data_IF_208579810472
#
_entry.id   IF_208579810472
#
_cell.length_a   1.000
_cell.length_b   1.000
_cell.length_c   1.000
_cell.angle_alpha   90.00
_cell.angle_beta   90.00
_cell.angle_gamma   90.00
#
_symmetry.space_group_name_H-M   'P 1'
#
loop_
_entity.id
_entity.type
_entity.pdbx_description
1 polymer ?
#
# COMPACT_ATOMS: atom_id res chain seq x y z
N UNK A 1 9.54 0.86 -22.40
CA UNK A 1 10.60 1.77 -22.27
C UNK A 1 10.16 3.05 -21.36
N UNK A 2 8.99 3.36 -21.83
CA UNK A 2 9.10 4.87 -21.18
C UNK A 2 8.94 4.81 -19.70
N UNK A 3 8.37 3.83 -19.07
CA UNK A 3 8.35 3.65 -17.55
C UNK A 3 9.53 3.69 -17.11
N UNK A 4 10.76 3.13 -17.46
CA UNK A 4 12.40 2.33 -17.18
C UNK A 4 12.98 3.86 -17.24
N UNK A 5 12.56 4.75 -18.78
CA UNK A 5 13.39 6.26 -18.65
C UNK A 5 13.07 7.32 -17.44
N UNK A 6 11.79 7.16 -17.25
CA UNK A 6 10.82 8.15 -16.21
C UNK A 6 11.44 7.39 -14.81
N UNK A 7 11.90 6.29 -14.83
CA UNK A 7 12.28 5.97 -13.39
C UNK A 7 13.93 6.57 -13.01
N UNK A 8 14.49 6.28 -14.14
CA UNK A 8 15.91 6.29 -14.40
C UNK A 8 16.24 8.09 -13.97
N UNK A 9 15.43 8.91 -14.59
CA UNK A 9 15.09 10.13 -14.80
C UNK A 9 15.41 10.93 -13.01
N UNK A 10 14.10 10.43 -12.53
CA UNK A 10 14.17 10.77 -11.29
C UNK A 10 15.00 9.86 -9.96
N UNK A 11 15.49 9.36 -10.42
CA UNK A 11 16.50 8.10 -9.20
C UNK A 11 18.06 7.80 -9.70
N UNK A 12 18.32 8.56 -10.59
CA UNK A 12 19.70 7.71 -11.50
C UNK A 12 19.75 6.58 -11.39
N UNK A 13 20.37 6.37 -12.82
CA UNK A 13 20.83 5.12 -13.00
C UNK A 13 20.86 3.96 -12.13
N UNK A 14 22.02 4.14 -10.98
CA UNK A 14 22.61 2.95 -9.84
C UNK A 14 21.14 2.92 -9.16
N UNK A 15 20.55 3.81 -8.75
CA UNK A 15 19.30 3.48 -7.89
C UNK A 15 17.91 2.69 -8.16
N UNK A 16 17.82 3.07 -9.83
CA UNK A 16 16.62 2.43 -9.89
C UNK A 16 17.38 1.07 -10.85
N UNK A 17 18.23 0.49 -11.31
CA UNK A 17 19.13 -0.61 -11.54
C UNK A 17 19.13 -1.75 -10.47
N UNK A 18 19.94 -1.05 -9.04
CA UNK A 18 19.53 -1.94 -7.65
C UNK A 18 17.76 -2.44 -7.47
N UNK A 19 17.01 -1.27 -7.61
CA UNK A 19 15.68 -1.75 -7.69
C UNK A 19 14.90 -2.39 -8.34
N UNK A 20 15.50 -2.83 -9.73
CA UNK A 20 15.08 -3.95 -10.51
C UNK A 20 16.03 -4.85 -9.77
N UNK A 21 16.89 -5.22 -10.02
CA UNK A 21 17.88 -6.09 -9.42
C UNK A 21 16.94 -6.55 -8.09
N UNK A 22 16.53 -5.91 -7.22
CA UNK A 22 16.46 -6.61 -6.22
C UNK A 22 14.73 -7.28 -6.43
N UNK A 23 14.03 -6.50 -7.25
CA UNK A 23 12.53 -7.28 -7.08
C UNK A 23 12.63 -8.13 -8.25
N UNK A 24 13.56 -8.27 -9.09
CA UNK A 24 13.86 -9.41 -10.21
C UNK A 24 14.80 -10.54 -9.16
N UNK A 25 15.61 -10.66 -7.86
CA UNK A 25 16.23 -11.59 -7.43
C UNK A 25 15.50 -11.63 -6.37
N UNK A 26 15.64 -10.78 -4.80
CA UNK A 26 15.44 -11.22 -3.82
C UNK A 26 13.45 -11.29 -3.81
N UNK A 27 12.95 -10.77 -4.61
CA UNK A 27 11.70 -10.84 -3.78
C UNK A 27 11.01 -12.17 -4.91
N UNK A 28 11.51 -12.51 -5.79
CA UNK A 28 10.82 -14.11 -6.16
C UNK A 28 11.26 -15.22 -5.20
N UNK A 29 13.07 -15.28 -4.58
CA UNK A 29 13.22 -16.09 -3.97
C UNK A 29 12.57 -15.81 -2.31
N UNK A 30 12.44 -14.54 -1.87
CA UNK A 30 11.43 -14.40 -0.57
C UNK A 30 10.07 -14.88 -0.43
N UNK A 31 9.18 -14.60 -1.72
CA UNK A 31 8.04 -15.29 -2.17
C UNK A 31 8.13 -17.01 -2.03
N UNK A 32 9.11 -17.68 -2.32
CA UNK A 32 9.31 -19.00 -2.80
C UNK A 32 9.66 -19.77 -1.00
N UNK A 33 10.40 -19.18 -0.77
CA UNK A 33 11.25 -19.28 0.75
C UNK A 33 9.88 -19.20 2.20
N UNK A 34 8.52 -18.22 1.69
CA UNK A 34 7.91 -18.10 2.60
C UNK A 34 6.65 -18.72 2.06
N UNK A 35 6.44 -19.40 1.09
CA UNK A 35 4.80 -20.30 0.86
C UNK A 35 4.21 -20.88 2.27
N UNK A 36 5.50 -21.33 3.09
CA UNK A 36 4.30 -21.69 4.42
C UNK A 36 4.31 -20.70 5.20
N UNK A 37 4.61 -19.59 5.57
CA UNK A 37 4.29 -18.38 6.44
C UNK A 37 3.64 -17.62 5.73
N UNK A 38 3.03 -17.73 4.30
CA UNK A 38 1.98 -16.80 3.89
C UNK A 38 0.66 -17.74 3.97
N UNK A 39 0.84 -18.81 3.76
CA UNK A 39 -0.62 -19.98 4.40
C UNK A 39 -0.48 -19.78 5.46
N UNK A 40 0.28 -19.77 6.29
CA UNK A 40 -0.11 -19.70 8.03
C UNK A 40 -0.97 -18.08 8.09
N UNK A 41 -0.43 -17.08 7.62
CA UNK A 41 -0.86 -15.74 8.01
C UNK A 41 -2.63 -15.88 7.24
N UNK A 42 -2.77 -16.68 5.76
CA UNK A 42 -4.01 -16.46 5.32
C UNK A 42 -4.85 -17.20 6.28
N UNK A 43 -4.75 -18.32 6.91
CA UNK A 43 -5.27 -19.22 7.61
C UNK A 43 -5.31 -18.97 8.98
N UNK A 44 -4.40 -18.11 9.48
CA UNK A 44 -4.67 -17.18 11.08
C UNK A 44 -5.65 -16.26 10.89
N UNK A 45 -5.47 -15.49 9.87
CA UNK A 45 -6.23 -14.28 10.12
C UNK A 45 -7.79 -14.35 8.83
N UNK A 46 -7.76 -15.40 8.53
CA UNK A 46 -9.09 -15.92 7.70
C UNK A 46 -8.85 -15.07 6.81
N UNK A 47 -7.79 -14.91 5.95
CA UNK A 47 -8.04 -13.74 4.46
C UNK A 47 -8.47 -14.92 3.55
N UNK A 48 -9.50 -14.47 2.49
CA UNK A 48 -10.06 -15.33 1.47
C UNK A 48 -8.93 -15.01 0.63
N UNK A 49 -8.82 -16.04 -0.30
CA UNK A 49 -7.63 -15.98 -1.30
C UNK A 49 -8.23 -16.46 -2.43
N UNK A 50 -9.11 -16.80 -2.42
CA UNK A 50 -10.37 -17.24 -3.35
C UNK A 50 -10.28 -16.30 -5.13
N UNK A 51 -10.46 -16.84 -5.96
CA UNK A 51 -10.86 -16.01 -7.03
C UNK A 51 -12.04 -14.68 -6.40
N UNK A 52 -11.47 -14.00 -7.08
CA UNK A 52 -13.01 -12.89 -6.92
C UNK A 52 -14.19 -13.09 -7.87
N UNK A 53 -15.15 -13.33 -6.82
CA UNK A 53 -16.68 -13.62 -7.35
C UNK A 53 -16.87 -13.03 -8.84
N UNK A 54 -17.80 -13.44 -9.57
CA UNK A 54 -18.06 -12.61 -10.74
C UNK A 54 -18.79 -11.48 -10.81
N UNK A 55 -18.30 -10.13 -10.81
CA UNK A 55 -18.41 -9.00 -10.83
C UNK A 55 -17.99 -8.05 -12.13
N UNK A 56 -19.15 -7.09 -12.11
CA UNK A 56 -19.21 -5.96 -13.13
C UNK A 56 -17.41 -5.81 -13.25
N UNK A 57 -17.01 -6.51 -14.51
CA UNK A 57 -15.06 -5.69 -14.38
C UNK A 57 -15.37 -4.82 -15.74
N UNK A 58 -14.65 -3.46 -15.52
CA UNK A 58 -14.45 -2.46 -16.69
C UNK A 58 -12.87 -2.43 -16.75
N UNK A 59 -12.45 -2.40 -17.92
CA UNK A 59 -11.26 -2.28 -18.39
C UNK A 59 -10.91 -1.06 -18.87
N UNK A 60 -10.24 -0.27 -18.17
CA UNK A 60 -10.17 1.31 -18.86
C UNK A 60 -8.42 1.13 -19.52
N UNK A 61 -8.13 2.32 -19.65
CA UNK A 61 -6.49 2.63 -20.45
C UNK A 61 -5.74 2.88 -19.37
N UNK A 62 -6.69 3.76 -18.18
CA UNK A 62 -5.89 4.31 -17.25
C UNK A 62 -6.89 4.93 -16.18
N UNK A 63 -6.52 4.96 -14.56
CA UNK A 63 -7.45 5.19 -14.02
C UNK A 63 -7.65 6.84 -14.13
N UNK A 64 -6.58 7.60 -14.79
CA UNK A 64 -7.02 9.05 -15.08
C UNK A 64 -7.59 9.00 -16.50
N UNK A 65 -8.03 8.27 -17.04
CA UNK A 65 -8.61 8.45 -18.61
C UNK A 65 -10.20 8.83 -18.27
N UNK A 66 -10.73 9.14 -19.43
CA UNK A 66 -12.24 10.36 -19.57
C UNK A 66 -13.20 9.02 -19.22
N UNK A 67 -12.78 7.64 -19.96
CA UNK A 67 -13.51 6.24 -19.50
C UNK A 67 -13.64 5.93 -18.40
N UNK A 68 -12.62 6.09 -17.27
CA UNK A 68 -12.96 6.28 -15.86
C UNK A 68 -13.68 7.47 -15.33
N UNK A 69 -13.68 8.38 -15.68
CA UNK A 69 -14.66 9.59 -15.41
C UNK A 69 -15.92 9.26 -15.63
N UNK A 70 -16.41 9.00 -16.93
CA UNK A 70 -17.45 8.32 -17.48
C UNK A 70 -17.79 7.55 -16.55
N UNK A 71 -17.64 6.28 -16.18
CA UNK A 71 -18.07 5.06 -15.41
C UNK A 71 -18.47 5.50 -14.26
N UNK A 72 -17.34 6.30 -13.57
CA UNK A 72 -17.64 6.96 -12.48
C UNK A 72 -18.92 7.82 -12.57
N UNK A 73 -19.05 8.27 -13.59
CA UNK A 73 -20.61 9.39 -13.67
C UNK A 73 -21.70 8.37 -13.68
N UNK A 74 -21.53 6.82 -14.79
CA UNK A 74 -23.02 6.68 -14.60
C UNK A 74 -22.99 5.45 -13.39
N UNK A 75 -21.67 4.84 -13.06
CA UNK A 75 -22.33 4.41 -11.87
C UNK A 75 -22.80 4.97 -10.08
N UNK A 76 -22.08 6.03 -9.90
CA UNK A 76 -22.60 7.13 -9.29
C UNK A 76 -22.26 6.59 -7.63
N UNK A 77 -21.11 5.49 -7.28
CA UNK A 77 -20.46 5.06 -6.32
C UNK A 77 -20.64 5.88 -5.06
N UNK A 78 -20.88 5.37 -4.27
CA UNK A 78 -20.93 6.69 -2.97
C UNK A 78 -19.50 6.06 -2.21
N UNK A 79 -18.59 4.93 -2.55
CA UNK A 79 -17.37 5.19 -2.25
C UNK A 79 -16.29 4.29 -3.22
N UNK A 80 -15.11 4.55 -3.61
CA UNK A 80 -14.51 4.10 -4.25
C UNK A 80 -12.97 3.33 -3.48
N UNK A 81 -13.03 2.09 -3.56
CA UNK A 81 -11.80 1.50 -2.73
C UNK A 81 -10.72 1.52 -3.64
N UNK A 82 -9.31 2.25 -3.25
CA UNK A 82 -8.25 3.07 -4.09
C UNK A 82 -7.23 1.30 -3.96
N UNK A 83 -6.93 0.32 -4.41
CA UNK A 83 -5.84 -0.78 -4.49
C UNK A 83 -4.85 -0.57 -5.82
N UNK A 84 -3.48 -0.26 -5.55
CA UNK A 84 -2.74 -1.00 -6.50
C UNK A 84 -2.31 0.11 -7.30
N UNK A 85 -3.04 1.40 -7.62
CA UNK A 85 -2.66 2.34 -8.69
C UNK A 85 -2.05 3.06 -8.53
N UNK A 86 -1.61 3.95 -9.68
CA UNK A 86 -1.11 5.32 -9.57
C UNK A 86 -1.66 6.09 -8.88
N UNK A 87 -1.12 7.60 -9.27
CA UNK A 87 -1.96 8.96 -8.33
C UNK A 87 -3.41 9.38 -9.10
N UNK A 88 -4.13 9.49 -8.74
CA UNK A 88 -5.54 9.26 -9.13
C UNK A 88 -5.62 11.11 -9.01
N UNK A 89 -5.82 11.69 -10.62
CA UNK A 89 -6.34 13.13 -11.06
C UNK A 89 -7.33 13.48 -10.00
N UNK A 90 -7.05 15.04 -9.66
CA UNK A 90 -8.35 15.95 -8.81
C UNK A 90 -9.38 15.96 -9.88
N UNK A 91 -9.43 15.49 -11.52
CA UNK A 91 -10.17 15.13 -12.72
C UNK A 91 -11.18 14.26 -11.94
N UNK A 92 -11.05 13.21 -11.39
CA UNK A 92 -11.46 11.80 -11.26
C UNK A 92 -11.41 11.63 -9.80
N UNK A 93 -11.16 12.18 -9.27
CA UNK A 93 -11.58 12.48 -7.34
C UNK A 93 -12.93 13.13 -7.40
N UNK A 94 -12.83 14.07 -8.30
CA UNK A 94 -13.99 15.31 -8.19
C UNK A 94 -15.19 15.05 -9.21
N UNK A 95 -15.22 13.61 -9.82
CA UNK A 95 -15.97 13.92 -11.26
C UNK A 95 -17.22 12.69 -10.67
N UNK A 96 -17.40 12.38 -8.79
CA UNK A 96 -18.47 12.03 -8.46
C UNK A 96 -18.39 12.60 -6.91
N UNK A 97 -19.59 12.50 -6.29
CA UNK A 97 -19.68 12.67 -4.51
C UNK A 97 -19.18 11.44 -3.97
N UNK A 98 -18.16 10.70 -4.37
CA UNK A 98 -17.77 9.41 -3.69
C UNK A 98 -16.52 9.79 -2.86
N UNK A 99 -16.37 8.80 -1.51
CA UNK A 99 -15.55 9.11 -0.64
C UNK A 99 -14.37 8.38 -1.71
N UNK A 100 -13.23 8.60 -1.96
CA UNK A 100 -11.74 7.64 -1.99
C UNK A 100 -11.47 7.14 -1.03
N UNK A 101 -11.10 6.24 -1.10
CA UNK A 101 -10.66 5.14 0.19
C UNK A 101 -8.89 4.45 0.11
N UNK A 102 -7.84 4.40 0.71
CA UNK A 102 -6.48 3.51 0.09
C UNK A 102 -6.48 2.67 1.57
N UNK A 103 -6.20 1.92 1.64
CA UNK A 103 -5.23 0.58 2.28
C UNK A 103 -3.56 1.14 2.06
N UNK A 104 -3.15 1.57 2.87
CA UNK A 104 -1.50 2.17 2.81
C UNK A 104 -0.80 1.01 3.82
N UNK A 105 0.17 0.30 2.94
CA UNK A 105 0.86 -0.45 3.99
C UNK A 105 2.10 0.56 4.39
N UNK A 106 1.38 1.67 5.78
CA UNK A 106 2.66 2.06 6.21
C UNK A 106 1.92 2.43 7.26
N UNK A 107 2.44 3.36 8.28
CA UNK A 107 1.99 4.14 9.64
C UNK A 107 2.19 6.11 8.66
N UNK A 108 1.14 6.70 8.37
CA UNK A 108 1.22 7.78 7.33
C UNK A 108 1.27 9.16 8.80
N UNK A 109 1.49 10.06 8.67
CA UNK A 109 2.71 10.51 7.80
C UNK A 109 3.98 9.69 7.87
N UNK A 110 4.71 9.33 8.82
CA UNK A 110 5.77 8.53 8.89
C UNK A 110 6.19 7.77 7.92
N UNK A 111 5.61 7.47 7.42
CA UNK A 111 6.16 6.26 6.09
C UNK A 111 5.05 6.04 4.96
N UNK A 112 4.81 7.31 4.58
CA UNK A 112 4.54 6.98 2.80
C UNK A 112 5.08 6.62 1.75
N UNK A 113 4.37 6.20 0.76
CA UNK A 113 4.67 5.51 -0.44
C UNK A 113 4.97 4.35 -0.38
N UNK A 114 5.65 3.25 -0.79
CA UNK A 114 5.95 2.03 -0.23
C UNK A 114 6.56 1.11 0.38
N UNK A 115 6.22 0.33 0.98
CA UNK A 115 6.84 -1.07 1.97
C UNK A 115 7.20 0.33 3.22
N UNK A 116 6.30 0.83 4.05
CA UNK A 116 6.18 1.39 4.86
C UNK A 116 7.04 0.85 6.71
N UNK A 117 5.89 -0.45 6.52
CA UNK A 117 6.09 -1.28 7.07
C UNK A 117 8.19 -1.80 7.39
N UNK A 118 8.28 -2.06 6.35
CA UNK A 118 9.54 -2.38 6.23
C UNK A 118 10.90 -1.26 6.38
N UNK A 119 10.35 -0.43 5.79
CA UNK A 119 11.18 1.29 6.65
C UNK A 119 11.23 1.40 8.11
N UNK A 120 9.88 1.15 8.32
CA UNK A 120 9.83 0.98 10.14
C UNK A 120 10.56 0.61 10.83
N UNK A 121 10.67 -1.18 10.01
CA UNK A 121 11.90 -1.75 10.68
C UNK A 121 13.20 -1.59 10.58
N UNK A 122 13.53 -0.92 9.63
CA UNK A 122 15.12 -0.26 8.91
C UNK A 122 15.57 0.08 9.79
N UNK A 123 14.59 1.28 10.33
CA UNK A 123 14.80 2.64 11.01
C UNK A 123 14.79 2.04 12.28
N UNK A 124 14.75 1.02 13.55
CA UNK A 124 14.28 0.64 14.54
C UNK A 124 12.55 1.72 15.05
N UNK A 125 11.81 1.92 14.66
CA UNK A 125 10.73 2.02 14.78
C UNK A 125 9.36 1.35 14.67
N UNK A 126 9.53 0.36 15.81
CA UNK A 126 8.79 -0.66 15.71
C UNK A 126 7.59 -0.44 15.64
N UNK A 127 7.18 0.52 16.50
CA UNK A 127 6.03 1.04 16.69
C UNK A 127 5.45 1.79 15.75
N UNK A 128 5.87 2.32 14.53
CA UNK A 128 5.44 2.36 12.90
C UNK A 128 5.44 1.73 12.44
N UNK A 129 5.94 0.33 12.37
CA UNK A 129 5.30 -1.13 11.60
C UNK A 129 3.60 -1.07 11.40
N UNK A 130 3.05 -0.87 10.29
CA UNK A 130 1.79 -0.46 10.18
C UNK A 130 0.98 -0.61 9.10
N UNK A 131 -0.37 0.03 9.19
CA UNK A 131 -1.34 0.19 8.17
C UNK A 131 -1.98 0.93 8.21
N UNK A 132 -2.12 2.24 7.42
CA UNK A 132 -3.14 3.58 7.29
C UNK A 132 -4.03 2.77 6.40
N UNK A 133 -5.63 3.33 7.08
CA UNK A 133 -6.63 3.80 5.97
C UNK A 133 -7.49 5.60 5.91
N UNK A 134 -6.75 5.49 4.68
CA UNK A 134 -7.24 6.93 4.49
C UNK A 134 -8.38 7.08 3.22
N UNK A 135 -8.55 8.93 3.44
CA UNK A 135 -9.08 9.19 1.85
C UNK A 135 -7.53 9.22 1.23
N UNK A 136 -8.63 9.31 0.12
CA UNK A 136 -7.31 9.37 -1.24
C UNK A 136 -7.13 10.98 -1.35
N UNK A 137 -6.21 11.44 -1.57
CA UNK A 137 -6.15 12.92 -2.28
C UNK A 137 -5.08 12.89 -3.47
N UNK A 138 -4.95 14.26 -3.90
CA UNK A 138 -3.58 14.09 -4.95
C UNK A 138 -2.73 13.81 -4.74
N UNK A 139 -2.27 13.95 -3.38
CA UNK A 139 -0.86 13.64 -3.09
C UNK A 139 -0.71 12.02 -2.97
N UNK A 140 0.49 11.78 -2.38
CA UNK A 140 0.92 10.50 -2.33
C UNK A 140 0.78 10.28 -0.49
N UNK A 141 -0.43 9.43 -0.43
CA UNK A 141 -0.96 8.93 0.70
C UNK A 141 -0.66 9.97 1.95
N UNK A 142 -1.23 11.32 1.48
CA UNK A 142 -1.26 12.57 2.49
C UNK A 142 -2.89 12.92 2.94
N UNK A 143 -3.89 11.78 2.65
CA UNK A 143 -5.35 12.31 2.79
C UNK A 143 -5.43 12.13 3.92
N UNK A 144 -7.18 12.21 4.46
CA UNK A 144 -7.47 12.50 5.70
C UNK A 144 -7.37 10.70 6.49
N UNK A 145 -6.37 10.58 7.48
CA UNK A 145 -6.59 9.43 8.36
C UNK A 145 -7.79 8.69 9.15
N UNK A 146 -8.44 7.87 8.53
CA UNK A 146 -9.60 7.14 9.14
C UNK A 146 -9.74 5.89 9.74
N UNK A 147 -7.62 5.68 10.31
CA UNK A 147 -7.80 4.25 11.02
C UNK A 147 -6.22 4.19 10.96
N UNK A 148 -5.73 3.70 11.90
CA UNK A 148 -4.81 2.74 11.92
C UNK A 148 -3.99 1.76 12.89
N UNK A 149 -3.50 0.86 12.29
CA UNK A 149 -3.15 -0.45 13.34
C UNK A 149 -1.62 -0.82 13.33
N UNK A 150 -1.06 -1.42 13.90
CA UNK A 150 0.44 -1.92 13.96
C UNK A 150 0.87 -3.42 13.55
N UNK A 151 0.83 -3.80 13.19
CA UNK A 151 1.49 -4.86 13.22
C UNK A 151 3.29 -5.59 14.01
N UNK A 152 3.09 -6.79 14.10
CA UNK A 152 4.15 -7.16 15.05
C UNK A 152 4.99 -8.49 14.13
N UNK A 153 5.42 -8.12 13.12
CA UNK A 153 6.16 -9.05 12.82
C UNK A 153 7.34 -10.20 13.25
N UNK A 154 7.16 -11.43 13.20
CA UNK A 154 8.18 -12.15 14.15
C UNK A 154 9.56 -12.24 13.11
N UNK A 155 10.58 -13.34 13.52
CA UNK A 155 11.90 -14.00 12.92
C UNK A 155 11.19 -14.96 11.50
N UNK A 156 10.32 -15.38 11.83
CA UNK A 156 9.57 -15.82 10.04
C UNK A 156 8.85 -14.88 9.90
N UNK A 157 9.10 -13.86 9.52
CA UNK A 157 8.74 -12.82 8.97
C UNK A 157 9.41 -12.40 8.36
N UNK A 158 9.33 -11.52 7.11
CA UNK A 158 10.31 -10.58 5.86
C UNK A 158 9.63 -9.46 4.95
N UNK A 159 10.44 -8.83 3.88
CA UNK A 159 9.97 -8.16 3.25
C UNK A 159 8.47 -8.46 2.27
N UNK A 160 8.31 -9.16 2.26
CA UNK A 160 7.56 -10.32 1.46
C UNK A 160 6.17 -10.48 2.37
N UNK A 161 5.95 -11.00 3.55
CA UNK A 161 5.26 -11.31 4.65
C UNK A 161 4.35 -10.37 5.42
N UNK A 162 5.35 -9.24 5.84
CA UNK A 162 5.06 -8.00 6.03
C UNK A 162 4.03 -7.48 5.43
N UNK A 163 3.52 -7.58 3.98
CA UNK A 163 2.54 -6.75 3.03
C UNK A 163 1.09 -7.89 3.56
N UNK A 164 1.04 -9.27 3.55
CA UNK A 164 0.37 -9.59 4.56
C UNK A 164 -0.47 -9.80 5.97
N UNK A 165 0.76 -9.60 6.59
CA UNK A 165 0.32 -8.73 8.03
C UNK A 165 -0.17 -7.67 8.11
N UNK A 166 0.08 -6.86 7.42
CA UNK A 166 -0.51 -5.75 6.89
C UNK A 166 -1.68 -5.64 6.55
N UNK A 167 -2.38 -6.26 5.29
CA UNK A 167 -3.58 -7.00 5.00
C UNK A 167 -4.32 -7.24 6.02
N UNK A 168 -3.82 -8.32 6.50
CA UNK A 168 -4.86 -8.60 7.59
C UNK A 168 -5.25 -7.81 9.00
N UNK A 169 -4.46 -7.19 9.28
CA UNK A 169 -4.27 -6.12 10.21
C UNK A 169 -5.34 -4.52 9.62
N UNK A 170 -5.38 -4.36 8.27
CA UNK A 170 -6.15 -3.59 7.83
C UNK A 170 -7.39 -3.60 7.47
N UNK A 171 -7.75 -4.74 6.50
CA UNK A 171 -8.69 -5.22 6.09
C UNK A 171 -10.03 -4.80 7.23
N UNK A 172 -9.84 -5.19 8.67
CA UNK A 172 -10.96 -4.65 10.00
C UNK A 172 -11.41 -3.40 9.56
N UNK A 173 -10.28 -2.65 9.61
CA UNK A 173 -10.10 -1.16 9.43
C UNK A 173 -10.88 -0.75 8.01
N UNK A 174 -10.53 -1.25 6.67
CA UNK A 174 -11.03 -0.66 5.57
C UNK A 174 -12.51 -1.08 5.73
N UNK A 175 -13.33 -2.17 5.77
CA UNK A 175 -14.36 -2.47 5.61
C UNK A 175 -15.04 -1.50 7.00
N UNK A 176 -14.75 -1.53 8.18
CA UNK A 176 -15.07 -0.16 9.06
C UNK A 176 -15.53 1.11 7.95
N UNK A 177 -14.42 1.56 7.82
CA UNK A 177 -14.25 2.48 6.85
C UNK A 177 -15.25 3.01 5.86
N UNK A 178 -15.76 1.93 5.00
CA UNK A 178 -16.58 1.52 3.97
C UNK A 178 -17.75 1.85 4.24
N UNK A 179 -18.35 1.07 5.65
CA UNK A 179 -19.46 1.48 6.53
C UNK A 179 -19.57 2.98 6.58
N UNK A 180 -18.95 3.51 7.39
CA UNK A 180 -18.87 4.51 7.87
C UNK A 180 -19.36 5.32 6.85
N UNK A 181 -18.39 5.46 5.53
CA UNK A 181 -18.79 6.14 4.54
C UNK A 181 -19.88 6.18 4.04
N UNK A 182 -20.68 4.52 4.01
CA UNK A 182 -21.75 4.39 3.03
C UNK A 182 -22.82 5.27 3.96
N UNK A 183 -22.63 5.17 5.89
CA UNK A 183 -23.84 5.37 6.26
C UNK A 183 -23.91 7.32 7.01
N UNK A 184 -22.47 8.04 6.16
CA UNK A 184 -22.31 9.25 6.09
C UNK A 184 -21.71 9.75 7.69
N UNK A 185 -21.01 8.49 8.31
CA UNK A 185 -20.62 8.62 9.48
C UNK A 185 -19.03 8.73 9.93
N UNK A 186 -18.47 8.90 8.36
CA UNK A 186 -17.19 9.05 8.54
C UNK A 186 -16.55 9.91 9.36
N UNK A 187 -15.38 9.16 10.23
CA UNK A 187 -14.55 10.03 11.35
C UNK A 187 -12.71 9.86 10.96
N UNK A 188 -12.45 10.94 10.85
CA UNK A 188 -11.16 11.19 11.13
C UNK A 188 -10.31 10.78 12.56
N UNK A 189 -8.94 10.13 12.45
CA UNK A 189 -8.30 10.25 13.57
C UNK A 189 -7.04 10.97 13.69
N UNK A 190 -6.52 11.47 14.48
CA UNK A 190 -5.45 12.55 14.54
C UNK A 190 -4.08 11.41 14.34
N UNK A 191 -3.57 11.95 13.49
CA UNK A 191 -1.95 11.77 12.70
C UNK A 191 -0.75 11.98 13.83
N UNK A 192 -0.21 10.45 14.24
CA UNK A 192 0.83 10.23 15.14
C UNK A 192 1.95 11.80 14.46
N UNK A 193 2.71 12.02 15.79
CA UNK A 193 3.60 13.28 15.85
C UNK A 193 5.20 12.42 14.80
N UNK A 194 5.15 13.59 14.32
CA UNK A 194 6.56 12.68 13.44
C UNK A 194 7.21 13.81 12.13
N UNK A 195 8.29 13.64 11.70
CA UNK A 195 8.67 13.69 10.00
C UNK A 195 7.96 13.22 9.18
N UNK A 196 6.87 13.93 8.10
CA UNK A 196 6.17 12.83 7.14
C UNK A 196 7.63 12.61 6.42
N UNK A 197 8.02 10.70 5.63
CA UNK A 197 8.81 10.62 4.40
C UNK A 197 8.01 9.95 3.73
N UNK A 198 8.54 9.96 2.30
CA UNK A 198 8.19 9.27 0.98
C UNK A 198 9.25 7.97 0.89
N UNK A 199 8.88 7.34 1.32
CA UNK A 199 9.78 6.03 0.91
C UNK A 199 9.41 5.64 -0.34
N UNK A 200 10.67 4.49 -0.95
CA UNK A 200 10.86 3.75 -2.32
C UNK A 200 11.39 2.80 -2.60
N UNK A 201 11.12 2.07 -3.37
CA UNK A 201 11.57 0.07 -2.91
C UNK A 201 12.81 0.80 -2.95
N UNK A 202 13.50 -0.53 -2.05
CA UNK A 202 14.90 -0.80 -1.50
C UNK A 202 15.71 -1.00 -3.02
N UNK A 203 16.92 -0.95 -3.09
CA UNK A 203 17.81 -1.71 -4.02
C UNK A 203 18.09 -2.62 -2.98
N UNK A 204 18.80 -3.63 -3.83
CA UNK A 204 19.44 -4.82 -3.70
C UNK A 204 20.59 -4.41 -2.80
N UNK A 205 21.44 -3.49 -3.01
CA UNK A 205 22.44 -2.90 -1.72
C UNK A 205 21.90 -2.69 -0.61
N UNK A 206 20.87 -1.38 -0.42
CA UNK A 206 20.13 -1.48 0.69
C UNK A 206 19.01 -2.39 1.39
N UNK A 207 18.86 -3.47 0.59
CA UNK A 207 18.39 -4.60 1.01
C UNK A 207 19.24 -5.52 1.90
N UNK A 208 20.42 -6.34 1.26
CA UNK A 208 21.47 -6.65 1.72
C UNK A 208 22.09 -6.20 3.05
N UNK A 209 22.04 -4.59 3.05
CA UNK A 209 22.86 -4.25 4.07
C UNK A 209 21.73 -4.19 5.52
N UNK A 210 20.52 -3.87 4.98
CA UNK A 210 19.71 -3.59 6.46
C UNK A 210 19.74 -5.42 6.81
N UNK A 211 19.82 -5.73 6.07
CA UNK A 211 19.37 -7.29 6.72
C UNK A 211 20.72 -7.76 7.44
N UNK A 212 22.24 -7.43 7.08
CA UNK A 212 23.06 -7.56 7.45
C UNK A 212 23.18 -6.85 8.85
N UNK A 213 23.14 -5.75 9.06
CA UNK A 213 22.96 -4.69 10.17
C UNK A 213 22.08 -4.87 11.22
N UNK A 214 21.15 -4.98 10.68
CA UNK A 214 19.64 -4.64 11.49
C UNK A 214 18.55 -6.24 11.68
N UNK A 215 19.28 -7.40 10.64
CA UNK A 215 18.38 -8.58 10.62
C UNK A 215 17.08 -8.11 10.26
N UNK A 216 16.59 -7.03 9.40
CA UNK A 216 15.58 -6.78 8.75
C UNK A 216 15.31 -7.73 7.56
N UNK A 217 14.69 -8.58 7.69
CA UNK A 217 14.41 -9.72 6.71
C UNK A 217 13.25 -8.95 5.57
#
# INVERSE_FOLDING_TARGET
>A
MKFVKRRVGRLGLRKASGQVAFRLLVVPWLKATSRRRIEEIIQQFGLDASPMPPVKLVKVSSVNSDETVQFLQELQPRVVVVSGTRIIAASVLNCVPAVFINMHAGITPLYRGVHGGYWALVEHHVDACGVTVHEVDTGVDTGRILGQTRITPNDADNFVTYGFLQQAAGLPLLKRAIRDACDGQLQSVAAPDGESRLWTHPTLGEYVYHRLKSGVK
#
